data_IF_844916029462
#
_entry.id   IF_844916029462
#
_cell.length_a   1.000
_cell.length_b   1.000
_cell.length_c   1.000
_cell.angle_alpha   90.00
_cell.angle_beta   90.00
_cell.angle_gamma   90.00
#
_symmetry.space_group_name_H-M   'P 1'
#
loop_
_entity.id
_entity.type
_entity.pdbx_description
1 polymer ?
#
# COMPACT_ATOMS: atom_id res chain seq x y z
N UNK A 1 6.74 -12.90 21.17
CA UNK A 1 5.35 -12.83 21.15
C UNK A 1 4.75 -10.89 20.69
N UNK A 2 5.70 -10.46 21.52
CA UNK A 2 5.03 -8.98 21.12
C UNK A 2 5.35 -8.83 19.51
N UNK A 3 6.05 -9.38 18.63
CA UNK A 3 6.50 -9.09 17.50
C UNK A 3 5.00 -9.11 16.41
N UNK A 4 4.41 -10.40 16.66
CA UNK A 4 3.27 -10.97 16.48
C UNK A 4 2.33 -10.29 16.81
N UNK A 5 2.11 -9.73 17.64
CA UNK A 5 1.24 -9.14 17.93
C UNK A 5 0.99 -7.69 17.23
N UNK A 6 2.28 -6.75 17.38
CA UNK A 6 3.09 -5.79 16.54
C UNK A 6 2.77 -5.92 15.70
N UNK A 7 3.38 -6.81 14.17
CA UNK A 7 2.82 -6.90 13.18
C UNK A 7 1.73 -7.47 12.55
N UNK A 8 0.73 -8.06 13.82
CA UNK A 8 -0.60 -8.78 13.65
C UNK A 8 -1.77 -7.58 13.81
N UNK A 9 -1.34 -6.74 14.16
CA UNK A 9 -2.75 -5.41 14.71
C UNK A 9 -2.29 -4.57 13.56
N UNK A 10 -1.19 -4.16 13.43
CA UNK A 10 -0.59 -2.97 12.67
C UNK A 10 -1.44 -3.69 10.83
N UNK A 11 -0.75 -4.87 10.63
CA UNK A 11 -1.21 -5.61 9.36
C UNK A 11 -3.15 -5.63 8.88
N UNK A 12 -3.91 -6.01 10.18
CA UNK A 12 -5.09 -5.83 10.23
C UNK A 12 -5.45 -4.54 9.79
N UNK A 13 -4.92 -3.33 10.88
CA UNK A 13 -5.32 -1.97 10.29
C UNK A 13 -5.62 -1.24 9.11
N UNK A 14 -3.78 -1.35 8.85
CA UNK A 14 -3.80 -1.51 7.38
C UNK A 14 -4.53 -2.17 6.02
N UNK A 15 -4.95 -3.36 6.39
CA UNK A 15 -5.79 -4.44 5.24
C UNK A 15 -6.72 -3.55 5.25
N UNK A 16 -7.75 -3.15 6.39
CA UNK A 16 -8.88 -2.35 6.73
C UNK A 16 -8.99 -1.02 6.08
N UNK A 17 -7.52 -0.60 6.08
CA UNK A 17 -7.66 0.96 5.67
C UNK A 17 -7.55 1.06 4.50
N UNK A 18 -6.85 -0.38 3.81
CA UNK A 18 -6.84 -0.38 2.02
C UNK A 18 -8.49 -0.46 1.74
N UNK A 19 -9.00 -1.60 2.55
CA UNK A 19 -10.16 -1.77 1.83
C UNK A 19 -11.07 -1.11 1.93
N UNK A 20 -11.05 -0.23 3.16
CA UNK A 20 -11.72 1.14 2.84
C UNK A 20 -11.45 2.14 1.49
N UNK A 21 -10.45 2.29 1.73
CA UNK A 21 -9.93 2.56 0.10
C UNK A 21 -10.83 2.77 -1.21
N UNK A 22 -10.30 1.30 -1.27
CA UNK A 22 -11.01 -0.04 -2.37
C UNK A 22 -12.52 0.72 -2.53
N UNK A 23 -13.39 0.72 -1.23
CA UNK A 23 -14.64 0.59 -1.58
C UNK A 23 -14.62 2.25 -1.60
N UNK A 24 -14.41 3.40 -1.23
CA UNK A 24 -14.11 4.76 -1.68
C UNK A 24 -14.55 5.41 -2.78
N UNK A 25 -12.89 4.57 -3.20
CA UNK A 25 -12.65 5.50 -4.63
C UNK A 25 -12.24 4.54 -5.67
N UNK A 26 -11.98 3.07 -5.61
CA UNK A 26 -12.39 2.71 -6.84
C UNK A 26 -13.50 2.58 -8.27
N UNK A 27 -15.25 3.10 -7.37
CA UNK A 27 -16.08 2.78 -8.09
C UNK A 27 -15.89 4.47 -8.55
N UNK A 28 -15.39 5.08 -8.29
CA UNK A 28 -14.89 6.51 -8.74
C UNK A 28 -14.71 6.73 -10.38
N UNK A 29 -13.59 5.95 -10.74
CA UNK A 29 -13.31 5.65 -11.96
C UNK A 29 -12.76 4.26 -12.36
N UNK A 30 -13.80 3.96 -13.19
CA UNK A 30 -13.98 2.37 -13.42
C UNK A 30 -12.61 1.69 -13.98
N UNK A 31 -12.13 2.45 -14.84
CA UNK A 31 -10.70 2.04 -15.63
C UNK A 31 -9.56 1.95 -14.96
N UNK A 32 -9.60 2.92 -13.48
CA UNK A 32 -8.17 2.72 -12.98
C UNK A 32 -8.89 2.86 -10.96
N UNK A 33 -8.13 1.62 -10.64
CA UNK A 33 -8.98 1.34 -9.22
C UNK A 33 -7.91 2.27 -8.20
N UNK A 34 -8.76 3.58 -8.22
CA UNK A 34 -8.06 5.07 -7.54
C UNK A 34 -7.91 4.74 -6.10
N UNK A 35 -8.65 3.22 -5.41
CA UNK A 35 -8.16 3.52 -4.13
C UNK A 35 -7.08 2.53 -3.83
N UNK A 36 -6.99 1.09 -4.83
CA UNK A 36 -5.99 0.22 -4.64
C UNK A 36 -4.18 1.10 -5.37
N UNK A 37 -4.78 2.70 -5.80
CA UNK A 37 -3.43 3.21 -6.38
C UNK A 37 -3.36 3.83 -4.83
N UNK A 38 -4.28 4.56 -4.50
CA UNK A 38 -4.17 5.68 -3.34
C UNK A 38 -3.78 4.72 -2.15
N UNK A 39 -4.02 3.96 -1.61
CA UNK A 39 -3.04 3.21 -0.62
C UNK A 39 -1.63 2.62 -0.87
N UNK A 40 -0.83 1.99 -2.16
CA UNK A 40 -0.15 2.52 -2.30
C UNK A 40 1.19 3.44 -2.17
N UNK A 41 0.12 4.50 -2.94
CA UNK A 41 0.71 5.83 -2.82
C UNK A 41 1.24 6.86 -1.33
N UNK A 42 0.24 6.36 -0.44
CA UNK A 42 -0.09 7.00 0.78
C UNK A 42 1.25 5.82 1.73
N UNK A 43 1.15 4.27 1.36
CA UNK A 43 1.68 3.62 1.93
C UNK A 43 3.57 3.93 1.59
N UNK A 44 3.95 4.04 0.29
CA UNK A 44 5.10 4.48 -0.31
C UNK A 44 5.65 5.95 0.34
N UNK A 45 4.99 6.88 0.65
CA UNK A 45 5.59 7.95 0.89
C UNK A 45 5.71 7.83 2.65
N UNK A 46 4.62 7.58 3.64
CA UNK A 46 4.68 7.29 4.77
C UNK A 46 5.68 6.22 5.52
N UNK A 47 6.05 5.64 4.76
CA UNK A 47 7.28 4.39 4.66
C UNK A 47 8.41 5.41 4.63
N UNK A 48 8.66 6.54 3.87
CA UNK A 48 9.77 7.10 3.72
C UNK A 48 10.09 8.44 4.76
N UNK A 49 8.58 8.67 5.27
CA UNK A 49 8.91 9.87 6.98
C UNK A 49 9.14 8.70 7.75
N UNK A 50 8.26 7.33 8.20
CA UNK A 50 8.82 6.61 9.05
C UNK A 50 10.14 6.22 9.21
N UNK A 51 10.49 5.90 7.88
CA UNK A 51 12.03 5.53 7.87
C UNK A 51 13.07 6.58 8.73
N UNK A 52 12.69 8.08 7.91
CA UNK A 52 13.58 8.80 8.49
C UNK A 52 13.07 9.44 10.01
N UNK A 53 11.72 9.37 10.50
CA UNK A 53 11.46 9.47 12.34
C UNK A 53 12.47 8.79 13.24
N UNK A 54 12.61 7.15 12.02
CA UNK A 54 13.42 6.15 13.09
C UNK A 54 14.78 6.44 13.10
N UNK A 55 15.19 7.19 12.17
CA UNK A 55 16.85 7.67 11.86
C UNK A 55 17.13 8.63 13.05
N UNK A 56 16.19 9.16 13.43
CA UNK A 56 16.58 10.10 14.70
C UNK A 56 16.02 9.34 16.11
N UNK A 57 15.33 8.64 16.16
CA UNK A 57 14.96 7.99 17.30
C UNK A 57 15.43 6.72 17.49
N UNK A 58 16.84 6.33 18.06
CA UNK A 58 17.46 5.21 17.63
C UNK A 58 16.99 4.22 18.97
N UNK A 59 16.49 4.95 20.31
CA UNK A 59 16.01 4.43 21.32
C UNK A 59 14.16 3.79 21.14
N UNK A 60 13.78 3.80 20.32
CA UNK A 60 12.48 3.40 20.44
C UNK A 60 12.53 1.93 20.26
N UNK A 61 11.20 1.22 20.79
CA UNK A 61 11.40 -0.52 20.86
C UNK A 61 11.29 -1.12 18.95
N UNK A 62 12.34 -1.36 19.14
CA UNK A 62 11.80 -2.89 17.72
C UNK A 62 10.59 -2.97 17.29
N UNK A 63 9.67 -3.52 18.05
CA UNK A 63 7.84 -3.61 18.23
C UNK A 63 7.65 -2.49 17.07
N UNK A 64 7.70 -1.54 17.75
CA UNK A 64 7.09 0.02 17.15
C UNK A 64 7.43 0.01 15.37
N UNK A 65 8.87 -0.15 14.96
CA UNK A 65 9.17 -0.30 13.48
C UNK A 65 8.33 -1.51 12.73
N UNK A 66 8.50 -2.78 13.57
CA UNK A 66 7.36 -3.77 13.09
C UNK A 66 6.07 -3.96 13.21
N UNK A 67 5.49 -3.09 13.92
CA UNK A 67 4.06 -2.60 13.60
C UNK A 67 3.64 -1.28 12.64
N UNK A 68 4.50 -0.29 12.22
CA UNK A 68 4.14 0.54 11.16
C UNK A 68 4.98 0.02 10.10
N UNK A 69 5.70 -0.41 10.24
CA UNK A 69 6.81 -0.46 8.75
C UNK A 69 5.71 -2.05 8.57
N UNK A 70 6.33 -3.08 9.26
CA UNK A 70 6.05 -4.65 8.46
C UNK A 70 4.24 -4.41 8.78
N UNK A 71 3.80 -4.37 9.38
CA UNK A 71 2.44 -4.32 9.65
C UNK A 71 1.39 -3.06 9.30
N UNK A 72 1.72 -2.08 9.47
CA UNK A 72 0.54 -1.39 8.74
C UNK A 72 0.89 -1.11 7.13
N UNK A 73 2.08 -0.67 7.25
CA UNK A 73 2.40 0.02 5.65
C UNK A 73 2.20 -1.00 5.23
N UNK A 74 2.54 -2.48 5.38
CA UNK A 74 3.13 -3.56 4.83
C UNK A 74 1.47 -3.66 4.58
N UNK A 75 0.33 -4.02 5.79
CA UNK A 75 -0.86 -4.15 5.25
C UNK A 75 -1.71 -3.29 4.17
N UNK A 76 -1.56 -1.89 4.81
CA UNK A 76 -1.81 -1.28 3.54
C UNK A 76 -1.32 -0.81 2.05
N UNK A 77 0.20 -1.29 1.48
CA UNK A 77 -0.09 -1.28 0.60
C UNK A 77 -0.37 -2.37 -0.19
N UNK A 78 -0.13 -2.69 -1.55
CA UNK A 78 -0.86 -4.02 -2.16
C UNK A 78 0.22 -4.56 -3.46
N UNK A 79 1.16 -5.14 -3.87
CA UNK A 79 1.62 -5.86 -4.91
C UNK A 79 0.57 -6.94 -5.92
N UNK A 80 0.04 -7.72 -5.20
CA UNK A 80 -0.82 -8.41 -5.38
C UNK A 80 -2.06 -7.95 -6.28
N UNK A 81 -2.32 -6.71 -5.56
CA UNK A 81 -4.33 -6.85 -6.23
C UNK A 81 -3.52 -5.41 -7.32
N UNK A 82 -2.66 -5.00 -7.03
CA UNK A 82 -1.85 -3.89 -8.26
C UNK A 82 -1.56 -5.12 -9.60
N UNK A 83 -0.80 -5.72 -9.28
CA UNK A 83 -0.55 -7.03 -10.77
C UNK A 83 -1.94 -7.61 -10.89
N UNK A 84 -2.97 -7.86 -10.64
CA UNK A 84 -4.41 -7.95 -10.68
C UNK A 84 -5.14 -7.52 -11.64
N UNK A 85 -4.79 -5.94 -11.43
CA UNK A 85 -5.76 -4.98 -12.40
C UNK A 85 -4.72 -5.19 -13.38
N UNK A 86 -3.84 -4.54 -13.63
CA UNK A 86 -2.69 -4.53 -14.72
C UNK A 86 -2.91 -5.76 -15.59
N UNK A 87 -2.68 -7.19 -14.99
CA UNK A 87 -2.97 -8.33 -15.94
C UNK A 87 -4.34 -8.59 -16.36
N UNK A 88 -5.39 -7.98 -15.45
CA UNK A 88 -6.47 -7.94 -15.82
C UNK A 88 -7.24 -6.57 -17.07
N UNK A 89 -6.53 -5.65 -17.18
CA UNK A 89 -6.58 -4.29 -18.28
C UNK A 89 -5.58 -5.10 -19.30
N UNK A 90 -4.65 -5.92 -19.52
CA UNK A 90 -3.76 -6.52 -20.63
C UNK A 90 -4.73 -7.60 -21.33
N UNK A 91 -5.38 -8.33 -20.34
CA UNK A 91 -5.97 -9.51 -20.88
C UNK A 91 -7.44 -8.72 -21.39
N UNK A 92 -8.04 -7.58 -21.47
CA UNK A 92 -8.77 -6.70 -21.98
C UNK A 92 -8.52 -5.95 -23.23
N UNK A 93 -7.24 -5.87 -23.64
CA UNK A 93 -7.05 -5.21 -24.58
C UNK A 93 -6.61 -3.95 -24.58
N UNK A 94 -7.02 -3.84 -23.33
CA UNK A 94 -6.27 -1.93 -22.56
C UNK A 94 -5.08 -2.00 -22.33
N UNK A 95 -4.12 -2.20 -23.73
CA UNK A 95 -2.33 -2.43 -23.28
C UNK A 95 -2.32 -0.77 -22.95
N UNK A 96 -2.77 0.79 -22.90
CA UNK A 96 -2.39 1.76 -22.71
C UNK A 96 -2.63 1.91 -21.05
N UNK A 97 -3.97 1.82 -20.79
CA UNK A 97 -4.62 1.36 -19.67
C UNK A 97 -3.74 0.86 -18.16
N UNK A 98 -3.57 -0.54 -18.69
CA UNK A 98 -2.68 -1.33 -18.03
C UNK A 98 -1.30 -0.80 -17.82
N UNK A 99 -0.55 -0.30 -18.99
CA UNK A 99 0.67 0.31 -18.86
C UNK A 99 0.44 1.83 -17.61
N UNK A 100 -0.66 2.88 -18.17
CA UNK A 100 -0.16 4.05 -17.29
C UNK A 100 -0.99 3.20 -15.29
N UNK A 101 -1.55 1.79 -14.95
CA UNK A 101 -1.72 1.83 -14.23
C UNK A 101 -0.24 1.35 -13.64
N UNK A 102 0.55 0.69 -14.41
CA UNK A 102 2.05 0.43 -13.69
C UNK A 102 2.52 1.41 -13.71
N UNK A 103 2.50 2.77 -14.49
CA UNK A 103 3.59 3.39 -14.12
C UNK A 103 3.06 4.51 -13.45
N UNK A 104 1.97 4.75 -12.53
CA UNK A 104 1.60 5.76 -11.92
C UNK A 104 2.08 4.60 -10.51
N UNK A 105 1.65 3.38 -10.56
CA UNK A 105 2.05 2.43 -9.08
C UNK A 105 3.26 2.76 -8.81
N UNK A 106 4.24 2.50 -9.75
CA UNK A 106 6.16 2.45 -9.48
C UNK A 106 6.34 3.83 -9.58
N UNK A 107 6.03 4.44 -10.48
CA UNK A 107 6.78 5.90 -10.42
C UNK A 107 6.14 7.03 -9.11
N UNK A 108 5.05 6.34 -8.93
CA UNK A 108 4.29 7.53 -7.65
C UNK A 108 4.83 6.82 -6.18
N UNK A 109 4.81 5.81 -6.37
CA UNK A 109 5.55 5.13 -5.07
C UNK A 109 7.02 5.29 -4.72
N UNK A 110 7.85 5.31 -5.91
CA UNK A 110 9.13 5.49 -5.49
C UNK A 110 9.23 6.38 -4.86
#
# INVERSE_FOLDING_TARGET
MTAFFAIGLGAAIGAWLRWGLGLWLNPAFPSVPLGTLAANLIGGYLIGLVIAWFSEHPGLPPEARLFLITGLLGGLTTFSTFSAEVVTALMRGLWMTGGLIALAHTVGSF
#
